data_IF_189419382718
#
_entry.id   IF_189419382718
#
_cell.length_a   1.000
_cell.length_b   1.000
_cell.length_c   1.000
_cell.angle_alpha   90.00
_cell.angle_beta   90.00
_cell.angle_gamma   90.00
#
_symmetry.space_group_name_H-M   'P 1'
#
loop_
_entity.id
_entity.type
_entity.pdbx_description
1 polymer ?
#
# COMPACT_ATOMS: atom_id res chain seq x y z
N UNK A 1 55.66 22.75 50.22
CA UNK A 1 56.15 23.83 49.15
C UNK A 1 55.76 22.86 47.60
N UNK A 2 54.52 22.57 47.47
CA UNK A 2 53.66 21.98 46.12
C UNK A 2 52.57 23.02 44.98
N UNK A 3 53.29 23.42 44.03
CA UNK A 3 52.22 23.75 43.30
C UNK A 3 51.61 23.14 42.39
N UNK A 4 50.34 23.03 41.98
CA UNK A 4 49.48 22.38 41.08
C UNK A 4 49.73 23.10 39.84
N UNK A 5 50.04 22.21 38.39
CA UNK A 5 50.16 22.74 37.16
C UNK A 5 48.43 22.35 37.24
N UNK A 6 47.70 22.87 36.79
CA UNK A 6 46.37 22.96 35.91
C UNK A 6 46.75 22.79 34.33
N UNK A 7 45.79 21.75 33.87
CA UNK A 7 45.57 21.14 32.53
C UNK A 7 44.31 22.32 32.44
N UNK A 8 44.45 22.84 31.54
CA UNK A 8 43.40 24.11 30.59
C UNK A 8 43.17 22.89 29.36
N UNK A 9 42.06 22.11 29.51
CA UNK A 9 41.20 21.98 28.23
C UNK A 9 40.97 23.12 27.56
N UNK A 10 41.07 23.16 26.39
CA UNK A 10 40.06 24.43 25.48
C UNK A 10 38.62 23.62 25.27
N UNK A 11 37.70 24.85 25.38
CA UNK A 11 36.51 24.36 24.67
C UNK A 11 36.14 24.06 23.72
N UNK A 12 37.21 23.93 22.79
CA UNK A 12 37.03 23.55 21.37
C UNK A 12 37.18 22.20 21.68
N UNK A 13 38.03 21.11 22.38
CA UNK A 13 38.17 20.31 22.37
C UNK A 13 37.24 19.68 22.51
N UNK A 14 36.59 19.89 24.08
CA UNK A 14 35.16 19.89 24.85
C UNK A 14 34.40 20.19 23.57
N UNK A 15 34.16 20.69 22.85
CA UNK A 15 33.19 21.19 21.65
C UNK A 15 33.38 19.47 20.44
N UNK A 16 34.54 19.25 20.05
CA UNK A 16 34.69 18.37 19.59
C UNK A 16 34.58 17.24 20.16
N UNK A 17 34.88 16.63 20.93
CA UNK A 17 34.57 15.76 21.71
C UNK A 17 32.93 15.29 21.73
N UNK A 18 32.02 16.47 22.43
CA UNK A 18 30.63 16.21 22.40
C UNK A 18 30.31 16.07 20.84
N UNK A 19 30.81 16.92 19.86
CA UNK A 19 30.25 16.45 18.58
C UNK A 19 30.80 15.12 18.01
N UNK A 20 31.98 14.62 17.91
CA UNK A 20 31.76 13.34 18.03
C UNK A 20 31.60 12.21 18.29
N UNK A 21 31.09 12.32 19.92
CA UNK A 21 29.99 11.36 20.45
C UNK A 21 28.44 11.56 20.33
N UNK A 22 28.20 12.73 19.75
CA UNK A 22 26.59 13.42 19.06
C UNK A 22 27.29 11.94 17.25
N UNK A 23 27.64 12.27 16.89
CA UNK A 23 27.78 12.06 15.42
C UNK A 23 28.07 10.63 15.76
N UNK A 24 28.52 10.24 16.59
CA UNK A 24 28.96 8.55 16.75
C UNK A 24 27.48 7.78 17.36
N UNK A 25 26.89 8.68 17.93
CA UNK A 25 24.98 8.52 18.83
C UNK A 25 24.24 8.34 17.48
N UNK A 26 24.39 9.53 16.76
CA UNK A 26 23.33 9.20 16.13
C UNK A 26 23.78 8.36 14.54
N UNK A 27 25.01 8.12 14.54
CA UNK A 27 25.57 7.04 13.42
C UNK A 27 25.25 5.77 13.93
N UNK A 28 25.06 5.49 15.36
CA UNK A 28 24.86 4.07 16.17
C UNK A 28 24.06 3.94 16.84
N UNK A 29 22.85 5.18 16.68
CA UNK A 29 21.58 4.64 17.47
C UNK A 29 21.47 2.89 16.47
N UNK A 30 21.72 1.74 17.16
CA UNK A 30 21.53 0.80 16.71
C UNK A 30 20.02 0.41 15.99
N UNK A 31 20.06 0.54 14.99
CA UNK A 31 18.68 0.54 13.81
C UNK A 31 18.03 -0.43 14.44
N UNK A 32 17.38 -0.49 15.54
CA UNK A 32 16.51 -1.39 16.49
C UNK A 32 15.15 -1.33 15.82
N UNK A 33 15.07 -2.22 14.61
CA UNK A 33 13.87 -2.29 13.22
C UNK A 33 13.06 -3.27 14.34
N UNK A 34 11.83 -2.66 14.58
CA UNK A 34 10.75 -3.42 15.31
C UNK A 34 9.62 -3.62 14.12
N UNK A 35 9.80 -5.39 13.94
CA UNK A 35 8.71 -5.32 13.32
C UNK A 35 8.85 -4.73 11.57
N UNK A 36 10.60 -4.54 11.30
CA UNK A 36 10.26 -3.29 9.69
C UNK A 36 10.46 -2.09 10.49
N UNK A 37 10.00 -1.63 11.27
CA UNK A 37 9.72 -0.16 11.34
C UNK A 37 11.20 0.39 12.39
N UNK A 38 11.69 1.70 12.30
CA UNK A 38 12.35 2.42 12.97
C UNK A 38 11.86 3.86 12.80
N UNK A 39 13.06 4.69 13.85
CA UNK A 39 12.42 6.30 13.62
C UNK A 39 13.61 6.68 12.67
N UNK A 40 12.68 7.76 12.17
CA UNK A 40 13.14 8.39 11.22
C UNK A 40 14.29 9.32 11.03
N UNK A 41 15.89 8.94 11.10
CA UNK A 41 17.04 10.02 11.08
C UNK A 41 16.68 11.43 10.57
N UNK A 42 15.94 11.08 9.53
CA UNK A 42 15.57 12.58 8.78
C UNK A 42 15.40 13.55 9.58
N UNK A 43 14.12 12.72 10.18
CA UNK A 43 13.26 13.89 10.88
C UNK A 43 13.58 14.02 12.30
N UNK A 44 14.40 13.22 13.15
CA UNK A 44 14.92 13.20 14.12
C UNK A 44 15.60 14.83 14.83
N UNK A 45 15.40 15.68 14.20
CA UNK A 45 15.66 16.96 14.75
C UNK A 45 14.44 17.90 13.95
N UNK A 46 13.24 17.57 13.93
CA UNK A 46 12.12 18.23 13.77
C UNK A 46 10.76 18.09 15.61
N UNK A 47 11.38 19.43 15.83
CA UNK A 47 11.36 19.69 17.36
C UNK A 47 10.02 19.92 17.93
N UNK A 48 8.66 19.16 16.54
CA UNK A 48 7.41 19.51 16.91
C UNK A 48 6.81 18.09 16.73
N UNK A 49 7.55 17.03 16.16
CA UNK A 49 7.01 15.35 15.93
C UNK A 49 7.18 14.64 17.11
N UNK A 50 5.91 14.09 17.66
CA UNK A 50 5.94 13.02 19.17
C UNK A 50 6.82 11.67 18.28
N UNK A 51 7.13 10.42 18.80
CA UNK A 51 7.58 9.56 18.61
C UNK A 51 6.58 8.49 17.66
N UNK A 52 5.06 8.86 17.84
CA UNK A 52 4.13 8.18 16.65
C UNK A 52 4.41 8.86 15.51
N UNK A 53 4.56 10.14 15.35
CA UNK A 53 4.94 11.35 14.12
C UNK A 53 6.16 10.40 13.65
N UNK A 54 7.31 9.98 14.48
CA UNK A 54 8.71 9.25 13.86
C UNK A 54 9.18 8.85 13.47
N UNK A 55 7.82 7.47 13.76
CA UNK A 55 8.25 5.68 13.35
C UNK A 55 7.85 5.63 11.74
N UNK A 56 8.78 5.10 11.10
CA UNK A 56 8.62 4.83 9.96
C UNK A 56 9.03 3.72 9.37
N UNK A 57 8.79 2.87 7.76
CA UNK A 57 8.63 1.87 7.17
C UNK A 57 10.52 1.54 7.32
N UNK A 58 10.89 0.71 7.73
CA UNK A 58 12.63 0.37 7.45
C UNK A 58 12.78 0.40 5.87
N UNK A 59 13.59 1.17 5.44
CA UNK A 59 13.60 0.73 3.73
C UNK A 59 14.81 0.22 3.32
N UNK A 60 14.19 -1.29 3.27
CA UNK A 60 14.86 -2.08 3.11
C UNK A 60 13.97 -2.59 1.31
N UNK A 61 13.10 -2.51 1.15
CA UNK A 61 12.37 -2.50 -0.13
C UNK A 61 11.90 -0.91 -0.86
N UNK A 62 12.34 -0.11 -1.56
CA UNK A 62 11.73 1.17 -2.75
C UNK A 62 10.73 0.89 -3.06
N UNK A 63 10.42 -0.14 -2.86
CA UNK A 63 9.52 -0.82 -4.10
C UNK A 63 8.02 -1.13 -3.56
N UNK A 64 8.03 -1.64 -2.21
CA UNK A 64 6.38 -1.76 -1.52
C UNK A 64 5.69 -0.74 -0.82
N UNK A 65 6.04 0.79 -0.54
CA UNK A 65 5.51 1.98 -0.53
C UNK A 65 5.75 2.85 -1.70
N UNK A 66 4.83 3.15 -3.25
CA UNK A 66 5.77 3.80 -3.69
C UNK A 66 5.70 5.13 -3.98
N UNK A 67 4.64 5.94 -2.69
CA UNK A 67 4.19 6.68 -2.41
C UNK A 67 4.94 6.97 -1.23
N UNK A 68 6.21 6.15 -0.39
CA UNK A 68 6.97 6.09 0.48
C UNK A 68 7.24 7.47 1.11
N UNK A 69 7.89 8.58 0.48
CA UNK A 69 8.36 10.04 1.12
C UNK A 69 6.85 10.69 1.44
N UNK A 70 5.92 10.57 0.57
CA UNK A 70 4.26 11.32 0.88
C UNK A 70 3.73 10.88 1.83
N UNK A 71 3.90 9.27 2.16
CA UNK A 71 3.70 8.73 3.40
C UNK A 71 4.20 9.12 4.57
N UNK A 72 5.61 9.25 4.78
CA UNK A 72 6.37 9.76 5.96
C UNK A 72 6.09 11.05 6.50
N UNK A 73 6.12 12.08 5.46
CA UNK A 73 6.04 13.68 5.55
C UNK A 73 4.33 14.03 6.05
N UNK A 74 3.96 12.81 6.11
CA UNK A 74 2.15 13.53 6.12
C UNK A 74 2.18 13.83 7.96
N UNK A 75 2.93 13.37 8.24
CA UNK A 75 3.50 13.32 10.11
C UNK A 75 2.38 13.32 10.47
N UNK A 76 1.41 12.62 10.39
CA UNK A 76 -0.42 12.37 11.14
C UNK A 76 -0.43 11.41 12.41
N UNK A 77 -0.75 12.31 13.58
CA UNK A 77 -0.73 11.65 14.75
C UNK A 77 -1.65 10.30 15.28
N UNK A 78 -1.69 9.57 15.97
CA UNK A 78 -2.13 8.37 16.01
C UNK A 78 -3.71 8.53 16.00
N UNK A 79 -4.14 9.53 16.76
CA UNK A 79 -5.78 9.80 16.51
C UNK A 79 -6.50 9.84 15.22
N UNK A 80 -5.67 10.75 14.00
CA UNK A 80 -5.62 11.49 12.88
C UNK A 80 -5.45 9.49 12.22
N UNK A 81 -4.61 8.91 11.96
CA UNK A 81 -4.49 7.96 11.38
C UNK A 81 -5.31 6.85 11.83
N UNK A 82 -6.42 6.56 13.04
CA UNK A 82 -7.16 6.10 13.39
C UNK A 82 -8.93 6.87 12.78
N UNK A 83 -8.75 7.69 12.57
CA UNK A 83 -9.91 8.21 11.37
C UNK A 83 -9.72 7.80 10.79
N UNK A 84 -8.60 8.11 9.78
CA UNK A 84 -8.14 7.44 8.79
C UNK A 84 -8.76 6.31 8.18
N UNK A 85 -8.54 5.36 9.06
CA UNK A 85 -8.62 4.01 8.96
C UNK A 85 -10.49 3.71 8.85
N UNK A 86 -10.98 4.45 9.69
CA UNK A 86 -12.27 4.21 9.76
C UNK A 86 -13.13 5.27 8.35
N UNK A 87 -12.25 6.17 8.00
CA UNK A 87 -13.27 7.02 7.15
C UNK A 87 -12.87 6.34 5.88
N UNK A 88 -11.67 5.77 5.68
CA UNK A 88 -11.76 4.40 4.46
C UNK A 88 -12.34 3.38 4.78
N UNK A 89 -12.73 2.48 5.63
CA UNK A 89 -13.86 2.01 5.58
C UNK A 89 -15.30 2.49 5.60
N UNK A 90 -15.99 3.83 5.90
CA UNK A 90 -16.96 4.20 5.32
C UNK A 90 -17.22 4.41 4.31
N UNK A 91 -15.66 5.41 3.45
CA UNK A 91 -16.11 5.27 2.03
C UNK A 91 -16.45 3.67 1.73
N UNK A 92 -15.54 2.75 1.53
CA UNK A 92 -15.39 1.43 1.50
C UNK A 92 -16.98 0.85 1.16
N UNK A 93 -17.92 0.99 2.18
CA UNK A 93 -19.39 0.67 1.88
C UNK A 93 -20.53 2.05 1.98
N UNK A 94 -20.22 3.27 2.01
CA UNK A 94 -21.06 3.80 1.58
C UNK A 94 -21.29 4.48 0.19
N UNK A 95 -19.97 4.87 -0.60
CA UNK A 95 -19.87 4.78 -2.09
C UNK A 95 -19.07 3.28 -3.00
N UNK A 96 -19.63 1.99 -2.13
CA UNK A 96 -19.51 1.06 -2.84
C UNK A 96 -20.14 1.19 -4.36
N UNK A 97 -20.96 1.54 -4.54
CA UNK A 97 -22.02 1.86 -5.89
C UNK A 97 -21.00 1.98 -6.92
N UNK A 98 -19.65 2.62 -6.94
CA UNK A 98 -18.75 3.19 -7.67
C UNK A 98 -18.09 1.59 -8.32
N UNK A 99 -18.26 0.47 -7.28
CA UNK A 99 -17.42 -1.04 -7.92
C UNK A 99 -18.53 -1.15 -9.46
N UNK A 100 -19.55 -0.76 -9.20
CA UNK A 100 -20.39 -1.51 -10.47
C UNK A 100 -19.97 -0.57 -11.60
N UNK A 101 -19.96 0.58 -11.41
CA UNK A 101 -19.67 1.39 -12.52
C UNK A 101 -18.51 1.27 -13.25
N UNK A 102 -17.28 1.40 -12.10
CA UNK A 102 -15.97 1.09 -12.76
C UNK A 102 -16.05 -0.08 -13.63
N UNK A 103 -16.42 -1.30 -12.40
CA UNK A 103 -16.25 -2.92 -13.57
C UNK A 103 -17.53 -2.47 -14.67
N UNK A 104 -18.31 -1.75 -15.03
CA UNK A 104 -18.61 -1.46 -16.37
C UNK A 104 -17.93 -0.48 -17.31
N UNK A 105 -18.01 0.61 -17.21
CA UNK A 105 -16.83 1.47 -17.77
C UNK A 105 -16.35 2.43 -17.13
N UNK A 106 -14.77 1.78 -17.09
CA UNK A 106 -13.99 3.38 -16.05
C UNK A 106 -13.81 4.62 -16.51
N UNK A 107 -14.23 4.98 -18.29
CA UNK A 107 -13.49 5.90 -18.59
C UNK A 107 -15.31 7.09 -18.44
N UNK A 108 -16.47 6.18 -18.89
CA UNK A 108 -17.65 6.76 -18.33
C UNK A 108 -17.85 7.00 -16.72
N UNK A 109 -17.26 6.18 -15.68
CA UNK A 109 -17.49 6.24 -14.39
C UNK A 109 -16.26 7.88 -14.13
N UNK A 110 -15.34 8.17 -14.54
CA UNK A 110 -14.96 9.19 -14.54
C UNK A 110 -15.01 10.57 -14.73
N UNK A 111 -15.86 10.70 -16.43
CA UNK A 111 -16.37 11.33 -16.69
C UNK A 111 -17.92 12.06 -16.22
N UNK A 112 -18.39 11.26 -15.60
CA UNK A 112 -19.70 11.01 -15.30
C UNK A 112 -19.72 11.03 -13.59
N UNK A 113 -19.21 10.47 -13.24
CA UNK A 113 -19.66 9.87 -11.83
C UNK A 113 -18.50 9.90 -10.71
N UNK A 114 -17.26 10.40 -11.21
CA UNK A 114 -16.08 10.71 -10.21
C UNK A 114 -16.59 11.76 -9.50
N UNK A 115 -16.83 12.86 -10.11
CA UNK A 115 -17.09 14.07 -9.26
C UNK A 115 -18.19 13.75 -8.13
N UNK A 116 -19.24 12.98 -8.20
CA UNK A 116 -20.40 12.78 -7.50
C UNK A 116 -19.69 12.14 -6.14
N UNK A 117 -18.96 10.82 -6.51
CA UNK A 117 -18.59 10.03 -5.55
C UNK A 117 -17.12 10.67 -4.81
N UNK A 118 -16.43 11.84 -5.30
CA UNK A 118 -15.49 12.13 -4.38
C UNK A 118 -16.41 13.65 -3.71
N UNK A 119 -17.45 13.86 -3.96
CA UNK A 119 -18.30 15.02 -2.70
C UNK A 119 -19.00 13.88 -2.04
N UNK A 120 -19.55 12.76 -2.41
CA UNK A 120 -19.86 11.98 -1.28
C UNK A 120 -18.72 11.52 -0.51
N UNK A 121 -17.27 11.25 -0.54
CA UNK A 121 -16.35 10.78 -0.28
C UNK A 121 -15.49 11.91 1.32
N UNK A 122 -16.23 13.46 0.27
CA UNK A 122 -15.57 14.55 1.45
C UNK A 122 -16.68 15.43 2.48
N UNK A 123 -18.24 14.41 1.85
CA UNK A 123 -19.12 14.88 3.25
C UNK A 123 -19.57 13.60 4.37
N UNK A 124 -18.67 12.04 3.95
CA UNK A 124 -18.41 11.37 5.05
C UNK A 124 -16.83 11.64 5.40
N UNK A 125 -16.38 12.29 5.20
CA UNK A 125 -15.12 12.73 6.19
C UNK A 125 -15.53 13.66 6.84
N UNK A 126 -16.73 14.89 6.67
CA UNK A 126 -17.07 16.22 7.78
C UNK A 126 -17.55 14.77 9.09
N UNK A 127 -17.44 13.66 9.38
CA UNK A 127 -17.94 12.92 10.54
C UNK A 127 -16.49 12.30 11.42
N UNK A 128 -15.18 12.68 10.70
CA UNK A 128 -13.75 12.48 11.10
C UNK A 128 -13.19 13.75 11.14
N UNK A 129 -13.58 14.40 12.60
CA UNK A 129 -12.93 16.10 13.07
C UNK A 129 -11.52 15.87 13.04
N UNK A 130 -10.94 15.11 13.03
CA UNK A 130 -8.76 15.27 12.83
C UNK A 130 -8.70 14.78 12.28
N UNK A 131 -9.60 14.17 10.43
CA UNK A 131 -8.86 14.08 9.02
C UNK A 131 -9.10 15.25 8.51
N UNK A 132 -7.83 15.65 7.98
CA UNK A 132 -7.39 16.56 7.11
C UNK A 132 -8.26 16.50 6.14
N UNK A 133 -8.32 17.84 5.26
CA UNK A 133 -8.70 17.62 3.51
C UNK A 133 -8.25 16.75 3.10
N UNK A 134 -6.60 17.07 2.76
CA UNK A 134 -6.03 16.17 2.23
C UNK A 134 -5.93 15.03 2.49
N UNK A 135 -5.74 14.62 3.67
CA UNK A 135 -5.89 13.01 3.83
C UNK A 135 -6.92 12.70 3.58
N UNK A 136 -8.60 13.38 3.69
CA UNK A 136 -9.69 12.77 2.98
C UNK A 136 -9.88 12.43 1.71
N UNK A 137 -9.20 13.41 0.81
CA UNK A 137 -8.47 13.45 -0.86
C UNK A 137 -7.97 11.89 -1.09
N UNK A 138 -6.87 11.91 -0.26
CA UNK A 138 -5.68 10.91 -0.64
C UNK A 138 -5.96 9.83 -0.26
N UNK A 139 -7.15 9.61 0.28
CA UNK A 139 -8.53 8.50 0.87
C UNK A 139 -8.96 7.90 -0.29
N UNK A 140 -9.61 8.69 -0.74
CA UNK A 140 -10.60 8.37 -1.37
C UNK A 140 -9.78 8.02 -3.02
N UNK A 141 -9.01 8.69 -3.34
CA UNK A 141 -7.81 8.76 -4.73
C UNK A 141 -7.23 6.87 -4.22
N UNK A 142 -6.86 6.83 -3.30
CA UNK A 142 -6.41 5.65 -2.93
C UNK A 142 -7.24 4.09 -2.83
N UNK A 143 -8.47 4.69 -2.58
CA UNK A 143 -9.89 3.88 -2.63
C UNK A 143 -10.24 3.47 -4.12
N UNK A 144 -10.15 4.28 -5.16
CA UNK A 144 -10.16 4.02 -6.14
C UNK A 144 -9.77 3.16 -7.13
N UNK A 145 -8.24 3.73 -6.61
CA UNK A 145 -6.66 3.02 -7.26
C UNK A 145 -6.91 1.28 -6.49
N UNK A 146 -7.72 1.12 -5.27
CA UNK A 146 -7.22 -0.47 -4.86
C UNK A 146 -8.38 -0.88 -5.37
N UNK A 147 -9.74 -0.14 -5.79
CA UNK A 147 -11.24 -1.19 -6.66
C UNK A 147 -10.70 -1.05 -7.81
N UNK A 148 -9.92 -0.60 -8.71
CA UNK A 148 -9.30 -0.74 -10.16
C UNK A 148 -8.34 -1.36 -10.03
N UNK A 149 -7.69 -1.92 -9.04
CA UNK A 149 -6.80 -3.18 -9.05
C UNK A 149 -7.17 -4.72 -8.83
N UNK A 150 -8.29 -4.27 -8.10
CA UNK A 150 -9.24 -5.27 -7.57
C UNK A 150 -10.00 -6.03 -8.75
N UNK A 151 -10.53 -4.17 -9.53
CA UNK A 151 -11.05 -5.14 -10.56
C UNK A 151 -10.29 -5.92 -11.86
N UNK A 152 -9.28 -5.17 -12.00
CA UNK A 152 -8.12 -5.65 -12.73
C UNK A 152 -7.77 -7.36 -12.35
N UNK A 153 -7.58 -7.53 -11.52
CA UNK A 153 -7.16 -8.79 -11.15
C UNK A 153 -8.62 -10.11 -11.34
N UNK A 154 -9.73 -9.53 -10.93
CA UNK A 154 -10.91 -10.26 -11.64
C UNK A 154 -11.31 -10.58 -12.81
N UNK A 155 -10.65 -9.39 -14.14
CA UNK A 155 -10.62 -9.63 -15.11
C UNK A 155 -9.55 -10.99 -15.44
N UNK A 156 -8.54 -10.59 -15.22
CA UNK A 156 -7.15 -11.68 -14.90
C UNK A 156 -8.19 -13.04 -14.78
N UNK A 157 -8.94 -13.56 -13.87
CA UNK A 157 -9.05 -14.83 -13.55
C UNK A 157 -10.42 -14.96 -14.15
N UNK A 158 -11.33 -14.04 -15.18
CA UNK A 158 -11.78 -14.02 -16.48
C UNK A 158 -11.51 -14.92 -16.99
N UNK A 159 -10.41 -14.15 -17.60
CA UNK A 159 -9.74 -14.04 -18.94
C UNK A 159 -9.05 -15.30 -19.07
N UNK A 160 -8.08 -15.73 -18.22
CA UNK A 160 -7.53 -17.31 -17.88
C UNK A 160 -8.42 -17.83 -17.88
N UNK A 161 -9.35 -18.28 -17.08
CA UNK A 161 -10.38 -19.64 -16.99
C UNK A 161 -11.18 -19.52 -18.50
N UNK A 162 -11.16 -18.19 -19.37
CA UNK A 162 -11.62 -18.80 -20.71
C UNK A 162 -11.01 -19.20 -21.55
N UNK A 163 -9.30 -18.84 -21.18
CA UNK A 163 -8.70 -19.13 -22.26
C UNK A 163 -8.32 -20.85 -21.69
N UNK A 164 -8.46 -20.94 -20.54
CA UNK A 164 -8.28 -22.68 -19.84
C UNK A 164 -9.22 -23.26 -21.16
N UNK A 165 -10.35 -23.05 -20.73
CA UNK A 165 -11.70 -23.44 -21.22
C UNK A 165 -11.44 -23.77 -22.68
N UNK A 166 -10.63 -22.98 -23.21
CA UNK A 166 -10.47 -23.35 -24.94
C UNK A 166 -9.81 -23.74 -25.04
N UNK A 167 -8.26 -23.17 -24.75
CA UNK A 167 -7.21 -24.63 -24.64
C UNK A 167 -7.15 -26.19 -24.36
N UNK A 168 -7.70 -26.03 -23.61
CA UNK A 168 -7.82 -27.64 -22.69
C UNK A 168 -9.56 -28.16 -23.07
N UNK A 169 -10.18 -27.91 -22.72
CA UNK A 169 -12.02 -28.59 -23.45
C UNK A 169 -12.26 -28.02 -24.69
N UNK A 170 -11.82 -26.88 -25.79
CA UNK A 170 -12.14 -26.67 -27.14
C UNK A 170 -11.00 -27.29 -28.28
N UNK A 171 -10.09 -27.52 -27.38
CA UNK A 171 -8.78 -27.93 -28.29
C UNK A 171 -8.69 -26.72 -29.36
N UNK A 172 -8.32 -25.20 -28.93
CA UNK A 172 -7.98 -24.40 -29.55
C UNK A 172 -6.32 -24.80 -29.55
N UNK A 173 -5.51 -24.01 -30.59
CA UNK A 173 -3.92 -24.50 -30.43
C UNK A 173 -2.86 -23.95 -29.70
N UNK A 174 -3.16 -22.73 -29.32
CA UNK A 174 -2.69 -21.86 -28.94
C UNK A 174 -3.05 -21.32 -27.61
N UNK A 175 -2.39 -20.40 -26.23
CA UNK A 175 -2.52 -19.59 -25.84
C UNK A 175 -3.16 -18.07 -26.11
N UNK A 176 -2.16 -17.97 -27.35
CA UNK A 176 -2.40 -16.81 -28.44
C UNK A 176 -4.17 -16.35 -28.96
N UNK A 177 -4.46 -17.49 -29.44
CA UNK A 177 -5.55 -17.85 -30.53
C UNK A 177 -6.59 -18.10 -29.16
N UNK A 178 -6.55 -18.82 -28.40
CA UNK A 178 -7.39 -18.90 -27.06
C UNK A 178 -7.93 -17.62 -26.66
N UNK A 179 -6.50 -16.84 -26.38
CA UNK A 179 -6.97 -14.85 -25.87
C UNK A 179 -7.76 -13.81 -26.88
N UNK A 180 -7.32 -14.62 -27.98
CA UNK A 180 -7.96 -13.45 -29.22
C UNK A 180 -9.59 -13.92 -29.53
N UNK A 181 -9.52 -15.19 -29.24
CA UNK A 181 -10.82 -15.64 -29.42
C UNK A 181 -12.03 -15.35 -28.09
N UNK A 182 -11.50 -15.60 -27.18
CA UNK A 182 -12.10 -15.22 -25.45
C UNK A 182 -11.90 -13.28 -25.46
N UNK A 183 -11.72 -12.96 -26.06
CA UNK A 183 -11.86 -11.21 -25.63
C UNK A 183 -13.62 -10.70 -26.08
N UNK A 184 -13.75 -11.49 -27.47
CA UNK A 184 -15.10 -11.06 -27.46
C UNK A 184 -15.99 -11.34 -27.09
N UNK A 185 -15.75 -11.99 -25.80
CA UNK A 185 -16.47 -12.89 -24.71
C UNK A 185 -16.91 -11.65 -23.62
N UNK A 186 -16.00 -10.57 -23.44
CA UNK A 186 -15.67 -9.84 -22.31
C UNK A 186 -16.13 -8.62 -22.78
N UNK A 187 -17.01 -7.78 -21.65
CA UNK A 187 -17.16 -6.23 -22.31
C UNK A 187 -16.33 -4.75 -22.32
N UNK A 188 -16.33 -4.41 -23.01
CA UNK A 188 -15.18 -3.15 -23.82
C UNK A 188 -14.66 -2.72 -22.64
N UNK A 189 -14.93 -2.71 -21.66
CA UNK A 189 -13.97 -1.83 -20.09
C UNK A 189 -12.72 -3.52 -20.11
N UNK A 190 -13.13 -4.59 -19.54
CA UNK A 190 -12.55 -5.58 -19.38
C UNK A 190 -11.78 -5.36 -21.17
N UNK A 191 -12.34 -5.49 -22.32
CA UNK A 191 -11.28 -5.89 -23.42
C UNK A 191 -10.23 -4.74 -23.36
N UNK A 192 -10.42 -3.76 -23.46
CA UNK A 192 -9.43 -2.20 -23.27
C UNK A 192 -8.42 -2.80 -22.17
N UNK A 193 -8.72 -3.06 -20.81
CA UNK A 193 -7.70 -3.21 -20.08
C UNK A 193 -6.68 -4.33 -20.28
N UNK A 194 -6.94 -5.80 -20.68
CA UNK A 194 -6.73 -6.73 -21.04
C UNK A 194 -5.91 -6.46 -22.60
N UNK A 195 -6.41 -6.14 -23.40
CA UNK A 195 -5.58 -5.74 -24.87
C UNK A 195 -4.76 -5.07 -24.88
N UNK A 196 -4.58 -4.18 -23.80
CA UNK A 196 -3.68 -2.84 -23.41
C UNK A 196 -2.51 -3.39 -22.34
N UNK A 197 -2.85 -4.27 -21.96
CA UNK A 197 -1.87 -5.32 -21.25
C UNK A 197 -0.99 -5.99 -22.13
N UNK A 198 -1.86 -6.63 -23.09
CA UNK A 198 -1.43 -7.59 -24.11
C UNK A 198 -0.21 -7.22 -24.99
N UNK A 199 -0.48 -5.75 -25.35
CA UNK A 199 0.02 -5.32 -26.51
C UNK A 199 0.97 -4.82 -25.64
N UNK A 200 1.55 -4.92 -24.21
CA UNK A 200 2.98 -4.04 -23.51
C UNK A 200 3.66 -5.32 -23.13
N UNK A 201 3.01 -6.54 -22.69
CA UNK A 201 3.66 -7.21 -21.80
C UNK A 201 3.08 -8.86 -22.02
N UNK A 202 2.50 -8.69 -23.58
CA UNK A 202 2.46 -10.31 -23.87
C UNK A 202 3.36 -11.30 -23.06
N UNK A 203 4.33 -11.00 -23.12
CA UNK A 203 5.48 -12.87 -22.77
C UNK A 203 5.61 -12.50 -21.06
N UNK A 204 4.61 -11.41 -20.59
CA UNK A 204 4.49 -11.76 -18.77
C UNK A 204 3.48 -12.17 -18.76
N UNK A 205 2.56 -11.66 -19.95
CA UNK A 205 0.87 -12.46 -19.21
C UNK A 205 0.93 -14.00 -19.87
N UNK A 206 1.40 -14.37 -20.44
CA UNK A 206 1.50 -15.77 -21.11
C UNK A 206 2.54 -16.71 -20.05
N UNK A 207 3.67 -16.14 -19.42
CA UNK A 207 4.09 -16.89 -18.13
C UNK A 207 3.07 -16.39 -16.87
N UNK A 208 2.76 -15.39 -16.60
CA UNK A 208 1.22 -15.86 -15.48
C UNK A 208 0.58 -16.53 -15.51
N UNK A 209 0.13 -17.26 -16.89
CA UNK A 209 -1.30 -17.90 -17.11
C UNK A 209 -0.11 -19.39 -17.29
N UNK A 210 0.73 -19.69 -17.52
CA UNK A 210 1.68 -21.49 -17.33
C UNK A 210 1.79 -20.80 -15.62
N UNK A 211 2.46 -20.22 -15.44
CA UNK A 211 2.46 -20.41 -13.62
C UNK A 211 0.80 -20.27 -12.80
N UNK A 212 -0.31 -20.26 -13.38
CA UNK A 212 -1.75 -20.24 -13.34
C UNK A 212 -1.62 -21.73 -13.09
N UNK A 213 -1.82 -22.35 -14.59
CA UNK A 213 -1.75 -23.12 -14.90
C UNK A 213 -1.17 -24.55 -14.24
N UNK A 214 0.26 -24.60 -14.39
CA UNK A 214 0.80 -25.69 -13.10
C UNK A 214 0.87 -25.63 -11.64
N UNK A 215 -0.49 -24.69 -11.43
CA UNK A 215 -0.78 -24.83 -10.00
C UNK A 215 -2.40 -25.90 -9.87
N UNK A 216 -2.56 -25.92 -11.24
CA UNK A 216 -4.16 -27.29 -11.35
C UNK A 216 -3.43 -28.39 -11.43
N UNK A 217 -3.85 -29.13 -10.01
CA UNK A 217 -3.62 -30.94 -10.32
C UNK A 217 -4.47 -31.16 -11.75
N UNK A 218 -3.71 -32.40 -12.24
CA UNK A 218 -4.11 -32.96 -13.46
C UNK A 218 -5.13 -33.79 -12.97
N UNK A 219 -5.81 -34.36 -12.14
CA UNK A 219 -7.04 -35.25 -11.76
C UNK A 219 -8.22 -34.23 -12.07
N UNK A 220 -8.07 -33.09 -11.54
CA UNK A 220 -9.23 -31.89 -11.57
C UNK A 220 -9.82 -31.43 -13.11
N UNK A 221 -10.80 -31.99 -12.94
CA UNK A 221 -11.37 -32.26 -14.65
C UNK A 221 -13.06 -30.86 -13.53
N UNK A 222 -13.14 -30.61 -12.70
CA UNK A 222 -14.69 -29.65 -12.40
C UNK A 222 -14.10 -28.41 -12.54
N UNK A 223 -15.25 -27.87 -13.26
CA UNK A 223 -15.01 -26.20 -13.98
C UNK A 223 -14.47 -25.51 -12.83
N UNK A 224 -15.90 -25.71 -11.31
CA UNK A 224 -15.83 -24.93 -10.76
C UNK A 224 -14.24 -25.13 -9.55
N UNK A 225 -13.55 -26.08 -9.33
CA UNK A 225 -12.10 -26.48 -9.29
C UNK A 225 -11.31 -25.69 -9.93
N UNK A 226 -11.83 -25.64 -10.87
CA UNK A 226 -10.43 -25.05 -12.13
C UNK A 226 -10.22 -23.58 -11.86
N UNK A 227 -11.97 -23.23 -11.68
CA UNK A 227 -12.19 -21.84 -11.54
C UNK A 227 -11.53 -20.90 -10.13
N UNK A 228 -11.67 -22.01 -9.04
CA UNK A 228 -10.98 -21.59 -7.88
C UNK A 228 -9.63 -21.67 -7.80
N UNK A 229 -8.50 -22.82 -8.57
CA UNK A 229 -7.38 -22.87 -8.25
C UNK A 229 -6.95 -22.08 -9.09
N UNK A 230 -7.19 -21.05 -10.47
CA UNK A 230 -7.06 -19.65 -11.23
C UNK A 230 -7.00 -18.68 -10.40
N UNK A 231 -8.20 -18.84 -9.74
CA UNK A 231 -8.46 -17.82 -8.55
C UNK A 231 -7.68 -17.33 -7.90
N UNK A 232 -7.04 -18.53 -6.88
CA UNK A 232 -5.96 -18.64 -6.20
C UNK A 232 -4.78 -18.14 -6.13
N UNK A 233 -4.57 -18.83 -7.65
CA UNK A 233 -3.46 -18.58 -8.44
C UNK A 233 -2.74 -17.01 -8.80
N UNK A 234 -3.83 -16.39 -9.95
CA UNK A 234 -3.39 -14.97 -9.87
C UNK A 234 -3.98 -14.31 -8.93
N UNK A 235 -4.91 -14.14 -7.36
CA UNK A 235 -4.94 -13.42 -6.69
C UNK A 235 -3.51 -13.57 -5.98
N UNK A 236 -2.84 -14.88 -5.97
CA UNK A 236 -1.22 -14.95 -5.29
C UNK A 236 -0.12 -13.92 -6.35
N UNK A 237 -0.41 -13.90 -7.05
CA UNK A 237 0.38 -13.41 -8.18
C UNK A 237 0.12 -11.92 -8.02
N UNK A 238 -0.99 -11.45 -8.24
CA UNK A 238 -1.13 -9.83 -8.44
C UNK A 238 -0.99 -9.55 -6.99
N UNK A 239 -1.51 -10.06 -5.72
CA UNK A 239 -1.21 -9.49 -4.74
C UNK A 239 0.19 -9.15 -4.14
N UNK A 240 1.38 -9.82 -4.80
CA UNK A 240 2.60 -9.56 -4.67
C UNK A 240 3.15 -8.43 -5.45
N UNK A 241 2.63 -8.20 -6.78
CA UNK A 241 2.80 -6.67 -7.28
C UNK A 241 1.73 -5.66 -7.26
N UNK A 242 0.73 -5.90 -5.54
CA UNK A 242 0.10 -4.62 -5.57
C UNK A 242 1.00 -4.08 -4.78
N UNK A 243 0.79 -2.74 -5.06
CA UNK A 243 1.44 -1.49 -4.37
C UNK A 243 0.84 -1.22 -3.06
N UNK A 244 1.55 -1.53 -2.06
CA UNK A 244 0.91 -0.76 -0.81
C UNK A 244 0.50 0.41 -0.77
N UNK A 245 -0.82 1.05 -0.52
CA UNK A 245 -1.33 2.03 -0.30
C UNK A 245 -1.40 2.46 0.96
N UNK A 246 -1.08 4.05 1.49
CA UNK A 246 -1.26 4.84 2.72
C UNK A 246 -2.07 4.15 3.78
N UNK A 247 -3.17 3.73 3.49
CA UNK A 247 -3.99 2.43 3.96
C UNK A 247 -3.45 1.11 5.01
N UNK A 248 -2.51 0.72 4.17
CA UNK A 248 -1.67 -0.50 4.69
C UNK A 248 -0.11 0.39 5.45
N UNK A 249 0.21 1.22 5.14
CA UNK A 249 1.24 2.21 6.02
C UNK A 249 0.18 2.54 7.50
N UNK A 250 -0.51 3.06 7.47
CA UNK A 250 -1.10 3.47 8.65
C UNK A 250 -1.51 2.14 9.11
N UNK A 251 -1.99 1.34 8.80
CA UNK A 251 -2.75 0.25 9.71
C UNK A 251 -1.18 -0.72 10.36
N UNK A 252 -0.12 -0.69 9.82
CA UNK A 252 0.97 -0.97 9.73
C UNK A 252 1.41 -0.46 11.16
N UNK A 253 1.89 0.89 11.06
CA UNK A 253 2.08 2.28 11.67
C UNK A 253 1.37 2.19 13.10
N UNK A 254 0.16 2.10 13.28
CA UNK A 254 -0.59 1.77 14.49
C UNK A 254 -0.61 0.63 14.54
N UNK A 255 -0.35 -0.65 14.45
CA UNK A 255 0.20 -2.09 15.20
C UNK A 255 1.12 -1.63 15.88
N UNK A 256 2.82 -1.10 15.14
CA UNK A 256 3.53 -1.15 15.33
C UNK A 256 3.99 0.10 16.59
N UNK A 257 3.04 0.95 16.82
CA UNK A 257 2.77 1.92 17.48
C UNK A 257 2.22 1.10 18.76
N UNK A 258 0.75 0.24 18.75
CA UNK A 258 0.75 -0.43 20.05
C UNK A 258 1.47 -1.40 20.83
N UNK A 259 2.24 -1.62 19.67
CA UNK A 259 3.41 -2.91 20.81
C UNK A 259 4.74 -2.05 21.24
N UNK A 260 4.82 -0.89 20.16
CA UNK A 260 5.82 0.38 21.11
C UNK A 260 4.84 1.18 22.59
N UNK A 261 3.85 1.14 22.49
CA UNK A 261 3.36 1.71 23.47
C UNK A 261 2.89 3.08 23.28
N UNK A 262 3.38 3.61 21.87
CA UNK A 262 3.19 5.25 21.29
C UNK A 262 2.15 5.69 21.43
N UNK A 263 1.02 5.26 21.86
CA UNK A 263 -0.46 5.60 22.22
C UNK A 263 -0.62 7.45 22.93
N UNK A 264 -1.61 8.27 21.99
CA UNK A 264 -2.36 9.49 23.00
C UNK A 264 -2.02 9.69 24.49
N UNK A 265 -2.27 8.12 24.89
CA UNK A 265 -2.32 7.86 26.40
C UNK A 265 -1.05 8.44 26.80
N UNK A 266 0.31 8.08 26.51
CA UNK A 266 1.52 8.25 27.28
C UNK A 266 2.49 9.96 27.29
N UNK A 267 1.57 10.16 26.89
CA UNK A 267 1.95 11.91 27.16
C UNK A 267 1.89 12.68 28.78
N UNK A 268 0.76 11.84 29.26
CA UNK A 268 1.08 12.36 30.52
C UNK A 268 1.60 11.22 31.39
N UNK A 269 2.82 11.51 31.84
CA UNK A 269 3.47 11.16 32.93
C UNK A 269 5.04 11.00 32.67
N UNK A 270 5.75 12.75 32.73
CA UNK A 270 7.29 12.48 32.85
C UNK A 270 6.85 13.83 33.84
N UNK A 271 7.52 13.47 35.17
CA UNK A 271 6.88 14.62 36.21
C UNK A 271 7.48 16.07 35.91
N UNK A 272 6.41 16.98 36.19
CA UNK A 272 6.97 17.82 37.40
C UNK A 272 6.92 17.04 38.54
N UNK A 273 8.50 16.87 39.13
CA UNK A 273 9.32 17.00 40.49
C UNK A 273 10.45 17.21 40.24
#
# INVERSE_FOLDING_TARGET
MEQRIRGHFSEAQCFVVILTKLVDFVINIPKISIFGWTYDCETFNLHGLNDYQRIVPTRVDFYEYPQYDAYRFTFSDHRTDKEYVKYYNEISKKIKWVEEYMRRDKQEFELKFERTSHKQSMMIAKGFPHLTMALAKRGYEEYLLDLAWKLDTQDYVRVYFEVWDRVFCKNEMSFEDALKSALPVFGYSCNCRIVGQLLRYHNLMLEEFRACMAQIPEDVADKDEILMHITDAVYKIKSAERPKLYLDYVKKKIEVAQRLQLSDESIFHIGRD
#
